data_IF_202980684904
#
_entry.id   IF_202980684904
#
_cell.length_a   1.000
_cell.length_b   1.000
_cell.length_c   1.000
_cell.angle_alpha   90.00
_cell.angle_beta   90.00
_cell.angle_gamma   90.00
#
_symmetry.space_group_name_H-M   'P 1'
#
loop_
_entity.id
_entity.type
_entity.pdbx_description
1 polymer ?
#
# COMPACT_ATOMS: atom_id res chain seq x y z
N UNK A 1 40.14 20.63 100.30
CA UNK A 1 38.86 21.17 99.96
C UNK A 1 38.62 20.82 98.18
N UNK A 2 39.71 20.28 97.23
CA UNK A 2 39.50 19.43 96.04
C UNK A 2 39.05 17.94 95.40
N UNK A 3 38.54 17.62 96.50
CA UNK A 3 38.67 16.15 96.02
C UNK A 3 36.78 15.62 95.95
N UNK A 4 35.98 16.74 96.55
CA UNK A 4 34.72 16.61 96.40
C UNK A 4 33.46 16.80 95.24
N UNK A 5 34.64 17.55 94.89
CA UNK A 5 33.57 18.66 93.36
C UNK A 5 33.65 17.82 92.46
N UNK A 6 35.00 16.88 92.22
CA UNK A 6 34.90 15.96 91.20
C UNK A 6 34.54 14.31 90.97
N UNK A 7 33.74 14.21 92.09
CA UNK A 7 33.11 12.58 91.98
C UNK A 7 31.50 13.23 92.00
N UNK A 8 30.66 14.48 92.03
CA UNK A 8 29.49 14.70 91.53
C UNK A 8 29.74 14.67 89.76
N UNK A 9 30.34 15.34 89.23
CA UNK A 9 30.27 15.41 87.86
C UNK A 9 30.62 13.93 87.16
N UNK A 10 31.45 13.32 87.48
CA UNK A 10 31.47 11.52 87.25
C UNK A 10 30.25 10.80 87.20
N UNK A 11 29.31 10.71 88.48
CA UNK A 11 28.53 10.02 88.64
C UNK A 11 27.23 10.87 87.83
N UNK A 12 26.94 11.59 87.26
CA UNK A 12 25.79 12.10 86.11
C UNK A 12 26.19 11.85 84.63
N UNK A 13 27.47 12.10 84.59
CA UNK A 13 27.75 11.48 82.87
C UNK A 13 27.60 9.91 83.01
N UNK A 14 27.92 8.70 84.31
CA UNK A 14 27.84 7.58 83.95
C UNK A 14 26.31 6.61 83.99
N UNK A 15 25.93 7.58 84.70
CA UNK A 15 24.05 7.18 84.70
C UNK A 15 23.57 7.74 83.80
N UNK A 16 23.62 8.60 82.69
CA UNK A 16 23.26 8.75 81.67
C UNK A 16 24.04 8.21 80.20
N UNK A 17 25.19 7.99 79.96
CA UNK A 17 26.41 7.26 79.40
C UNK A 17 25.97 5.95 78.75
N UNK A 18 25.94 5.33 80.37
CA UNK A 18 26.19 3.71 80.43
C UNK A 18 24.87 2.61 79.38
N UNK A 19 23.27 3.44 79.97
CA UNK A 19 22.20 2.99 79.17
C UNK A 19 22.30 3.54 78.18
N UNK A 20 22.70 4.69 77.03
CA UNK A 20 23.04 5.09 76.03
C UNK A 20 24.11 4.46 75.03
N UNK A 21 25.23 3.74 75.67
CA UNK A 21 26.23 3.01 75.26
C UNK A 21 25.25 1.55 74.46
N UNK A 22 24.91 1.29 75.96
CA UNK A 22 23.50 -0.36 75.44
C UNK A 22 22.60 -0.15 74.32
N UNK A 23 22.15 1.07 73.77
CA UNK A 23 21.16 1.68 72.96
C UNK A 23 21.75 1.51 71.80
N UNK A 24 22.97 2.41 71.38
CA UNK A 24 23.82 2.62 70.46
C UNK A 24 24.45 1.41 70.02
N UNK A 25 24.94 0.48 70.40
CA UNK A 25 25.16 -0.83 70.73
C UNK A 25 24.23 -1.88 69.74
N UNK A 26 23.01 -1.77 70.43
CA UNK A 26 21.56 -2.69 69.82
C UNK A 26 21.41 -2.01 68.56
N UNK A 27 21.37 -0.39 68.50
CA UNK A 27 20.93 0.33 66.94
C UNK A 27 22.38 -0.31 66.32
N UNK A 28 23.29 -0.31 66.85
CA UNK A 28 24.38 -0.89 65.34
C UNK A 28 24.29 -2.09 65.18
N UNK A 29 23.89 -3.22 65.81
CA UNK A 29 23.94 -4.37 65.77
C UNK A 29 22.18 -4.55 64.57
N UNK A 30 21.28 -3.68 64.82
CA UNK A 30 19.98 -3.67 64.05
C UNK A 30 20.69 -3.03 62.60
N UNK A 31 21.66 -2.38 62.87
CA UNK A 31 21.52 -1.71 61.11
C UNK A 31 22.88 -2.50 60.61
N UNK A 32 23.37 -3.14 61.17
CA UNK A 32 24.55 -4.07 60.52
C UNK A 32 23.60 -5.55 60.08
N UNK A 33 22.75 -5.92 61.00
CA UNK A 33 21.61 -7.27 60.67
C UNK A 33 20.68 -6.31 59.41
N UNK A 34 19.94 -5.50 59.16
CA UNK A 34 19.64 -4.38 58.41
C UNK A 34 20.61 -4.54 56.89
N UNK A 35 21.51 -3.68 56.98
CA UNK A 35 22.29 -4.04 56.05
C UNK A 35 22.51 -5.77 55.49
N UNK A 36 22.96 -6.68 56.24
CA UNK A 36 22.60 -7.60 55.72
C UNK A 36 21.85 -8.25 55.17
N UNK A 37 20.18 -8.05 55.78
CA UNK A 37 19.29 -8.08 54.98
C UNK A 37 18.87 -7.88 53.56
N UNK A 38 19.54 -6.14 53.64
CA UNK A 38 18.99 -6.02 52.45
C UNK A 38 19.93 -6.11 51.21
N UNK A 39 21.34 -6.35 51.58
CA UNK A 39 22.03 -7.10 50.59
C UNK A 39 21.82 -8.31 50.12
N UNK A 40 21.30 -9.75 50.84
CA UNK A 40 20.46 -10.15 50.67
C UNK A 40 19.18 -10.67 50.00
N UNK A 41 18.52 -9.53 50.23
CA UNK A 41 17.10 -9.11 49.25
C UNK A 41 17.74 -9.07 47.62
N UNK A 42 18.12 -8.10 47.86
CA UNK A 42 18.99 -7.18 46.82
C UNK A 42 19.45 -8.34 45.56
N UNK A 43 20.16 -9.23 46.33
CA UNK A 43 20.93 -10.43 45.71
C UNK A 43 19.74 -11.38 44.91
N UNK A 44 18.71 -11.69 46.09
CA UNK A 44 17.61 -12.49 45.35
C UNK A 44 16.39 -11.25 44.74
N UNK A 45 16.61 -9.94 44.49
CA UNK A 45 16.30 -9.25 43.25
C UNK A 45 16.82 -9.56 42.24
N UNK A 46 18.04 -9.70 42.36
CA UNK A 46 19.09 -9.80 41.35
C UNK A 46 18.98 -11.48 40.26
N UNK A 47 18.78 -11.92 41.01
CA UNK A 47 18.40 -13.61 40.74
C UNK A 47 16.97 -13.46 40.11
N UNK A 48 16.10 -13.02 40.72
CA UNK A 48 15.02 -12.84 40.19
C UNK A 48 14.46 -12.25 38.92
N UNK A 49 15.17 -11.17 38.63
CA UNK A 49 14.61 -10.29 37.79
C UNK A 49 15.89 -11.28 36.45
N UNK A 50 17.27 -11.64 36.60
CA UNK A 50 17.34 -12.34 35.92
C UNK A 50 16.87 -13.77 35.29
N UNK A 51 16.19 -13.95 36.58
CA UNK A 51 15.06 -15.55 36.16
C UNK A 51 13.82 -14.73 35.42
N UNK A 52 13.33 -14.07 35.86
CA UNK A 52 12.48 -13.23 34.70
C UNK A 52 12.85 -12.55 33.52
N UNK A 53 14.14 -12.64 32.99
CA UNK A 53 14.31 -11.96 32.06
C UNK A 53 14.38 -13.24 31.37
N UNK A 54 15.64 -14.35 31.60
CA UNK A 54 15.39 -15.46 31.30
C UNK A 54 14.02 -16.26 30.89
N UNK A 55 12.91 -16.20 31.42
CA UNK A 55 11.69 -16.68 31.34
C UNK A 55 11.19 -15.95 30.77
N UNK A 56 11.22 -14.42 30.12
CA UNK A 56 10.57 -13.71 29.23
C UNK A 56 11.19 -13.92 27.75
N UNK A 57 12.76 -14.23 27.33
CA UNK A 57 13.77 -14.46 26.53
C UNK A 57 13.39 -15.71 26.04
N UNK A 58 12.93 -16.98 27.02
CA UNK A 58 12.38 -17.77 26.79
C UNK A 58 10.96 -17.77 25.91
N UNK A 59 10.14 -17.60 26.97
CA UNK A 59 8.92 -17.31 25.99
C UNK A 59 8.53 -16.74 24.93
N UNK A 60 9.38 -15.33 24.51
CA UNK A 60 9.75 -15.14 23.19
C UNK A 60 10.18 -15.69 22.22
N UNK A 61 11.14 -16.50 22.48
CA UNK A 61 12.29 -17.69 21.90
C UNK A 61 11.25 -18.73 20.82
N UNK A 62 10.15 -19.16 21.86
CA UNK A 62 9.49 -20.15 21.96
C UNK A 62 8.30 -19.73 21.35
N UNK A 63 7.81 -18.77 21.82
CA UNK A 63 6.52 -18.18 21.62
C UNK A 63 6.14 -17.66 20.06
N UNK A 64 7.28 -16.61 19.93
CA UNK A 64 7.11 -16.23 18.31
C UNK A 64 6.98 -17.10 17.25
N UNK A 65 8.05 -18.07 17.14
CA UNK A 65 7.49 -19.07 16.41
C UNK A 65 6.23 -19.88 16.25
N UNK A 66 5.89 -20.43 17.41
CA UNK A 66 4.57 -21.15 17.27
C UNK A 66 3.31 -20.04 17.07
N UNK A 67 3.64 -18.88 17.07
CA UNK A 67 2.63 -18.06 17.03
C UNK A 67 2.31 -17.51 15.26
N UNK A 68 3.32 -17.07 14.82
CA UNK A 68 4.08 -17.12 13.38
C UNK A 68 3.67 -18.74 12.65
N UNK A 69 3.78 -19.55 13.12
CA UNK A 69 3.16 -21.52 12.36
C UNK A 69 1.73 -21.01 12.54
N UNK A 70 0.73 -20.67 13.59
CA UNK A 70 -0.72 -20.59 13.66
C UNK A 70 -1.14 -19.37 12.87
N UNK A 71 -0.42 -18.25 12.49
CA UNK A 71 -1.13 -16.91 11.72
C UNK A 71 -0.81 -17.72 10.18
N UNK A 72 0.51 -18.34 10.01
CA UNK A 72 0.80 -19.12 8.26
C UNK A 72 -0.30 -20.29 8.29
N UNK A 73 -0.71 -20.79 9.41
CA UNK A 73 -1.94 -21.64 9.22
C UNK A 73 -3.16 -21.64 8.93
N UNK A 74 -3.50 -20.17 9.60
CA UNK A 74 -4.58 -18.94 9.63
C UNK A 74 -4.85 -19.25 7.99
N UNK A 75 -3.54 -18.23 7.71
CA UNK A 75 -3.48 -17.61 6.42
C UNK A 75 -3.75 -18.78 4.88
N UNK A 76 -2.94 -19.92 5.00
CA UNK A 76 -3.22 -20.75 4.32
C UNK A 76 -4.76 -21.53 4.26
N UNK A 77 -5.87 -21.45 5.66
CA UNK A 77 -7.01 -22.23 5.24
C UNK A 77 -7.40 -20.65 4.29
N UNK A 78 -7.38 -19.94 4.29
CA UNK A 78 -7.57 -18.92 3.44
C UNK A 78 -7.58 -18.96 2.11
N UNK A 79 -6.12 -19.33 1.73
CA UNK A 79 -5.84 -19.84 0.47
C UNK A 79 -6.61 -21.04 0.17
N UNK A 80 -6.58 -21.81 0.87
CA UNK A 80 -7.66 -23.77 0.63
C UNK A 80 -8.95 -23.25 0.52
N UNK A 81 -10.00 -22.27 0.72
CA UNK A 81 -11.18 -21.80 0.57
C UNK A 81 -11.19 -21.09 -0.92
N UNK A 82 -10.30 -20.96 -1.42
CA UNK A 82 -10.40 -20.21 -2.21
C UNK A 82 -9.89 -20.60 -3.61
N UNK A 83 -9.08 -21.95 -3.38
CA UNK A 83 -8.18 -22.60 -4.66
C UNK A 83 -8.83 -24.20 -4.08
N UNK A 84 -9.03 -24.80 -5.18
CA UNK A 84 -9.33 -26.34 -5.43
C UNK A 84 -7.77 -27.07 -5.15
N UNK A 85 -7.54 -27.76 -3.93
CA UNK A 85 -6.05 -28.15 -4.55
C UNK A 85 -6.53 -29.91 -4.47
N UNK A 86 -5.64 -30.60 -5.59
CA UNK A 86 -6.04 -31.74 -6.23
C UNK A 86 -5.84 -33.08 -4.86
N UNK A 87 -4.99 -32.85 -3.89
CA UNK A 87 -4.37 -33.69 -2.85
C UNK A 87 -4.14 -32.83 -2.01
N UNK A 88 -3.55 -33.44 -0.82
CA UNK A 88 -3.48 -32.67 0.47
C UNK A 88 -2.45 -32.00 0.65
N UNK A 89 -1.39 -33.12 -0.59
CA UNK A 89 0.09 -32.87 -0.43
C UNK A 89 0.42 -32.17 -1.56
N UNK A 90 -0.48 -31.21 -1.72
CA UNK A 90 -0.39 -30.19 -3.24
C UNK A 90 -0.68 -29.23 -2.21
N UNK A 91 -1.50 -29.15 -1.52
CA UNK A 91 -2.06 -28.05 -0.37
C UNK A 91 -0.50 -27.85 0.47
N UNK A 92 -0.01 -28.83 1.50
CA UNK A 92 1.45 -28.62 1.67
C UNK A 92 3.02 -28.17 0.85
N UNK A 93 2.67 -28.47 -0.25
CA UNK A 93 3.56 -28.16 -1.05
C UNK A 93 3.54 -26.75 -1.73
N UNK A 94 2.25 -26.52 -1.90
CA UNK A 94 2.33 -24.70 -1.99
C UNK A 94 2.55 -23.93 -0.66
N UNK A 95 2.35 -24.30 0.66
CA UNK A 95 2.74 -24.10 2.06
C UNK A 95 3.98 -23.79 2.16
N UNK A 96 4.86 -25.00 2.17
CA UNK A 96 6.38 -24.84 1.81
C UNK A 96 6.89 -23.94 0.50
N UNK A 97 6.39 -23.85 -0.20
CA UNK A 97 6.74 -22.97 -1.10
C UNK A 97 6.74 -21.03 -1.12
N UNK A 98 5.73 -21.10 -0.70
CA UNK A 98 5.66 -19.78 -0.02
C UNK A 98 6.50 -19.55 1.44
N UNK A 99 6.96 -20.39 2.30
CA UNK A 99 8.02 -20.46 3.28
C UNK A 99 9.02 -20.29 2.32
N UNK A 100 9.40 -21.07 1.64
CA UNK A 100 10.91 -20.94 1.29
C UNK A 100 10.52 -19.77 -0.12
N UNK A 101 10.05 -18.58 -0.53
CA UNK A 101 9.57 -17.82 -0.73
C UNK A 101 9.82 -16.65 -0.12
N UNK A 102 9.05 -16.31 1.06
CA UNK A 102 9.50 -15.46 2.52
C UNK A 102 11.12 -15.60 2.14
N UNK A 103 11.90 -16.36 2.34
CA UNK A 103 13.44 -16.27 2.53
C UNK A 103 14.22 -15.66 1.22
N UNK A 104 13.80 -15.63 0.52
CA UNK A 104 13.93 -14.66 -0.55
C UNK A 104 13.80 -13.34 -1.03
N UNK A 105 12.34 -12.98 -0.73
CA UNK A 105 11.95 -11.66 -1.24
C UNK A 105 11.22 -11.16 0.24
N UNK A 106 11.25 -10.05 0.75
CA UNK A 106 11.55 -9.58 2.17
C UNK A 106 9.68 -9.16 2.44
N UNK A 107 9.09 -10.49 2.27
CA UNK A 107 7.63 -10.38 2.68
C UNK A 107 7.37 -11.77 3.29
N UNK A 108 6.97 -11.27 4.39
CA UNK A 108 6.57 -12.96 5.49
C UNK A 108 5.78 -13.55 5.03
N UNK A 109 5.88 -14.81 4.81
CA UNK A 109 5.31 -16.13 4.36
C UNK A 109 3.43 -16.16 4.50
N UNK A 110 3.01 -15.49 5.47
CA UNK A 110 1.85 -14.62 5.48
C UNK A 110 1.31 -13.82 4.63
N UNK A 111 2.19 -12.95 4.30
CA UNK A 111 1.97 -12.12 3.19
C UNK A 111 1.85 -12.51 2.12
N UNK A 112 2.37 -13.40 1.60
CA UNK A 112 2.28 -14.20 0.59
C UNK A 112 1.50 -15.17 0.30
N UNK A 113 1.51 -15.59 1.35
CA UNK A 113 -0.39 -16.53 1.58
C UNK A 113 -1.46 -15.63 1.51
N UNK A 114 -1.65 -14.23 2.09
CA UNK A 114 -2.58 -13.86 1.40
C UNK A 114 -2.92 -13.12 -0.41
N UNK A 115 -1.55 -13.12 -0.61
CA UNK A 115 -1.02 -13.01 -1.89
C UNK A 115 -1.77 -14.23 -2.74
N UNK A 116 -1.40 -15.06 -2.35
CA UNK A 116 -2.00 -16.43 -3.05
C UNK A 116 -3.72 -16.79 -2.72
N UNK A 117 -3.97 -16.42 -2.02
CA UNK A 117 -5.83 -16.07 -1.39
C UNK A 117 -6.28 -14.95 -2.46
N UNK A 118 -5.85 -13.92 -2.54
CA UNK A 118 -6.44 -12.74 -3.54
C UNK A 118 -6.67 -13.19 -5.13
N UNK A 119 -5.22 -13.99 -4.98
CA UNK A 119 -4.96 -14.69 -6.53
C UNK A 119 -6.04 -15.85 -7.01
N UNK A 120 -6.39 -16.51 -5.83
CA UNK A 120 -7.50 -17.68 -6.21
C UNK A 120 -8.69 -17.41 -6.04
N UNK A 121 -9.13 -16.14 -5.04
CA UNK A 121 -10.25 -15.62 -5.60
C UNK A 121 -10.67 -14.79 -6.46
N UNK A 122 -9.75 -14.67 -7.52
CA UNK A 122 -9.75 -14.04 -8.69
C UNK A 122 -10.19 -14.88 -9.55
N UNK A 123 -10.15 -16.49 -9.18
CA UNK A 123 -10.26 -17.33 -10.07
C UNK A 123 -9.09 -18.16 -10.62
N UNK A 124 -7.76 -17.58 -10.16
CA UNK A 124 -6.19 -18.10 -10.09
C UNK A 124 -6.15 -20.00 -10.23
N UNK A 125 -5.97 -20.19 -11.06
CA UNK A 125 -5.76 -22.38 -10.71
C UNK A 125 -4.67 -22.25 -9.60
N UNK A 126 -4.27 -23.53 -9.26
CA UNK A 126 -3.15 -23.56 -8.42
C UNK A 126 -1.79 -23.92 -9.11
N UNK A 127 -1.56 -23.92 -10.26
CA UNK A 127 -0.53 -24.12 -11.24
C UNK A 127 -0.28 -22.48 -11.61
N UNK A 128 -0.59 -21.58 -11.78
CA UNK A 128 -0.35 -20.54 -11.46
C UNK A 128 -0.39 -19.34 -10.43
N UNK A 129 -1.05 -19.61 -9.38
CA UNK A 129 -0.37 -18.85 -8.12
C UNK A 129 0.77 -18.84 -7.68
N UNK A 130 1.57 -19.52 -7.74
CA UNK A 130 2.97 -20.00 -7.37
C UNK A 130 3.54 -18.50 -7.78
N UNK A 131 3.28 -18.63 -8.81
CA UNK A 131 4.31 -17.82 -9.95
C UNK A 131 3.73 -15.98 -9.82
N UNK A 132 2.15 -16.47 -9.92
CA UNK A 132 1.58 -14.93 -9.94
C UNK A 132 2.08 -14.21 -8.40
N UNK A 133 1.87 -15.18 -7.17
CA UNK A 133 2.46 -15.08 -5.81
C UNK A 133 3.88 -14.29 -6.30
N UNK A 134 4.63 -14.76 -6.41
CA UNK A 134 6.19 -14.30 -6.37
C UNK A 134 6.17 -13.11 -7.24
N UNK A 135 5.81 -12.75 -8.69
CA UNK A 135 5.29 -11.32 -9.45
C UNK A 135 4.74 -10.86 -8.78
N UNK A 136 3.37 -10.61 -7.95
CA UNK A 136 2.73 -9.65 -6.60
C UNK A 136 3.74 -9.06 -6.12
N UNK A 137 4.15 -10.26 -4.91
CA UNK A 137 5.15 -10.17 -3.81
C UNK A 137 6.75 -9.10 -4.23
N UNK A 138 6.96 -9.61 -5.75
CA UNK A 138 8.09 -8.37 -6.24
C UNK A 138 8.01 -7.18 -6.31
N UNK A 139 6.25 -7.16 -7.37
CA UNK A 139 5.64 -5.58 -7.27
C UNK A 139 5.59 -4.69 -6.82
N UNK A 140 4.98 -5.64 -5.21
CA UNK A 140 4.55 -4.79 -3.86
C UNK A 140 5.73 -4.11 -3.14
N UNK A 141 7.21 -4.99 -3.48
CA UNK A 141 8.38 -4.55 -2.96
C UNK A 141 9.15 -3.13 -3.97
N UNK A 142 8.53 -3.34 -5.24
CA UNK A 142 8.93 -2.57 -5.96
C UNK A 142 8.59 -1.38 -6.42
N UNK A 143 7.05 -1.11 -5.86
CA UNK A 143 6.07 0.15 -5.86
C UNK A 143 5.71 0.31 -4.60
N UNK A 144 6.77 -0.12 -3.36
CA UNK A 144 6.25 0.36 -1.94
C UNK A 144 5.08 0.61 -1.88
N UNK A 145 3.83 -0.82 -2.03
CA UNK A 145 3.16 -1.14 -2.07
C UNK A 145 2.46 -2.22 -0.71
N UNK A 146 2.03 -1.82 0.09
CA UNK A 146 1.55 -3.81 0.54
C UNK A 146 1.48 -4.93 -0.20
N UNK A 147 1.83 -5.87 0.07
CA UNK A 147 1.71 -7.73 -0.69
C UNK A 147 0.35 -7.87 -1.14
N UNK A 148 -0.70 -7.68 -0.72
CA UNK A 148 -1.98 -7.68 -0.63
C UNK A 148 -2.35 -7.19 -1.49
N UNK A 149 -2.17 -5.02 -1.25
CA UNK A 149 -2.41 -4.51 -2.20
C UNK A 149 -2.37 -4.59 -3.51
N UNK A 150 -0.97 -4.74 -4.24
CA UNK A 150 -0.48 -5.42 -4.88
C UNK A 150 -0.93 -6.88 -5.71
N UNK A 151 -1.06 -7.55 -4.85
CA UNK A 151 -2.00 -9.08 -5.30
C UNK A 151 -3.02 -8.75 -5.91
N UNK A 152 -3.69 -8.15 -4.83
CA UNK A 152 -5.53 -7.46 -5.38
C UNK A 152 -5.44 -6.61 -6.70
N UNK A 153 -4.62 -5.74 -6.72
CA UNK A 153 -4.49 -4.78 -7.92
C UNK A 153 -3.84 -5.59 -9.31
N UNK A 154 -2.90 -6.13 -8.78
CA UNK A 154 -2.44 -7.16 -10.46
C UNK A 154 -3.66 -8.52 -10.99
N UNK A 155 -4.03 -8.76 -10.17
CA UNK A 155 -5.59 -10.09 -10.25
C UNK A 155 -6.71 -9.36 -11.20
N UNK A 156 -6.88 -8.15 -10.59
CA UNK A 156 -7.97 -7.07 -11.13
C UNK A 156 -7.17 -7.06 -12.27
N UNK A 157 -6.10 -6.32 -12.81
CA UNK A 157 -5.82 -6.23 -13.99
C UNK A 157 -5.45 -7.24 -14.84
N UNK A 158 -5.44 -8.31 -14.44
CA UNK A 158 -5.02 -9.85 -15.26
C UNK A 158 -6.14 -10.28 -15.59
N UNK A 159 -7.64 -9.84 -14.82
CA UNK A 159 -8.33 -10.87 -15.34
C UNK A 159 -9.48 -9.71 -16.07
N UNK A 160 -9.05 -8.02 -15.98
CA UNK A 160 -9.89 -7.33 -16.56
C UNK A 160 -9.27 -7.54 -18.27
N UNK A 161 -7.76 -7.33 -18.26
CA UNK A 161 -7.41 -7.72 -19.48
C UNK A 161 -7.55 -9.14 -19.97
N UNK A 162 -7.76 -9.75 -19.58
CA UNK A 162 -7.90 -11.46 -19.76
C UNK A 162 -6.13 -11.91 -19.97
N UNK A 163 -5.04 -11.30 -19.08
CA UNK A 163 -3.56 -11.37 -19.71
C UNK A 163 -3.50 -12.40 -18.86
N UNK A 164 -2.27 -13.48 -19.59
CA UNK A 164 -1.57 -14.35 -18.68
C UNK A 164 -0.95 -14.04 -17.10
N UNK A 165 -0.34 -14.77 -16.82
CA UNK A 165 0.72 -14.46 -15.13
C UNK A 165 1.80 -13.23 -16.02
N UNK A 166 2.19 -14.03 -16.73
CA UNK A 166 3.49 -13.43 -17.96
C UNK A 166 3.40 -12.33 -18.64
N UNK A 167 2.35 -11.79 -19.23
CA UNK A 167 1.72 -10.81 -19.96
C UNK A 167 1.69 -9.79 -18.38
N UNK A 168 1.03 -10.09 -17.23
CA UNK A 168 0.74 -8.91 -16.30
C UNK A 168 1.82 -9.01 -15.86
N UNK A 169 2.87 -9.33 -15.38
CA UNK A 169 4.56 -9.19 -15.20
C UNK A 169 5.05 -8.20 -16.20
N UNK A 170 4.90 -8.09 -17.42
CA UNK A 170 5.24 -7.68 -18.46
C UNK A 170 4.59 -6.34 -18.44
N UNK A 171 3.50 -6.33 -17.90
CA UNK A 171 2.84 -4.48 -17.62
C UNK A 171 3.54 -4.35 -16.70
N UNK A 172 3.66 -5.30 -15.77
CA UNK A 172 4.15 -4.32 -14.23
C UNK A 172 5.42 -3.89 -14.53
N UNK A 173 6.24 -4.48 -15.50
CA UNK A 173 7.36 -4.04 -16.10
C UNK A 173 7.38 -2.75 -16.85
N UNK A 174 6.98 -2.35 -17.69
CA UNK A 174 6.29 -1.34 -18.30
C UNK A 174 5.55 -0.65 -17.63
N UNK A 175 4.85 -0.39 -16.42
CA UNK A 175 4.59 0.83 -15.45
C UNK A 175 5.96 0.82 -14.36
N UNK A 176 6.61 -0.35 -13.66
CA UNK A 176 7.94 0.14 -13.13
C UNK A 176 8.59 1.22 -14.11
N UNK A 177 9.35 0.79 -15.47
CA UNK A 177 10.21 1.85 -16.69
C UNK A 177 9.01 2.70 -16.56
N UNK A 178 8.20 2.92 -16.36
CA UNK A 178 7.57 4.39 -16.99
C UNK A 178 7.51 4.93 -15.86
N UNK A 179 7.46 4.46 -14.38
CA UNK A 179 7.67 5.31 -13.08
C UNK A 179 9.29 5.60 -12.88
N UNK A 180 10.33 5.13 -13.53
CA UNK A 180 11.66 5.07 -13.01
C UNK A 180 11.56 6.49 -13.85
N UNK A 181 11.18 6.66 -15.46
CA UNK A 181 11.17 7.62 -16.22
C UNK A 181 10.74 9.24 -16.58
N UNK A 182 9.41 8.42 -15.32
CA UNK A 182 8.27 9.82 -15.67
C UNK A 182 8.33 10.00 -13.82
N UNK A 183 7.69 11.65 -13.59
CA UNK A 183 7.31 12.04 -12.83
C UNK A 183 6.40 11.62 -12.00
N UNK A 184 6.31 10.09 -12.63
CA UNK A 184 4.85 10.18 -12.15
C UNK A 184 5.03 8.16 -11.25
N UNK A 185 4.41 8.37 -10.02
CA UNK A 185 4.99 6.91 -9.26
C UNK A 185 4.17 5.55 -9.45
N UNK A 186 4.91 4.89 -9.31
CA UNK A 186 3.81 3.17 -9.81
C UNK A 186 2.66 2.90 -9.79
N UNK A 187 2.66 3.18 -7.79
CA UNK A 187 1.17 2.91 -7.79
C UNK A 187 0.09 3.95 -8.19
N UNK A 188 0.40 5.04 -8.44
CA UNK A 188 -0.44 6.06 -9.55
C UNK A 188 -0.81 5.43 -10.59
N UNK A 189 0.05 4.83 -11.44
CA UNK A 189 -0.02 4.37 -12.42
C UNK A 189 -0.74 2.88 -12.58
N UNK A 190 -0.33 2.36 -11.12
CA UNK A 190 -1.43 1.19 -11.34
C UNK A 190 -2.89 1.77 -10.97
N UNK A 191 -3.12 2.56 -9.56
CA UNK A 191 -4.63 2.81 -9.61
C UNK A 191 -5.15 3.21 -10.97
N UNK A 192 -4.44 3.85 -12.01
CA UNK A 192 -5.03 4.46 -13.23
C UNK A 192 -5.28 3.19 -14.47
N UNK A 193 -4.39 2.10 -14.32
CA UNK A 193 -4.36 0.89 -14.88
C UNK A 193 -5.45 0.25 -14.91
N UNK A 194 -6.06 0.33 -12.92
CA UNK A 194 -7.32 -0.66 -12.78
C UNK A 194 -8.56 -0.18 -12.94
N UNK A 195 -8.60 1.46 -13.20
CA UNK A 195 -9.53 2.27 -13.85
C UNK A 195 -10.03 2.20 -14.88
N UNK A 196 -9.05 2.38 -15.59
CA UNK A 196 -9.09 2.46 -17.50
C UNK A 196 -8.66 1.48 -17.96
N UNK A 197 -7.50 0.63 -17.68
CA UNK A 197 -6.66 -0.70 -18.44
C UNK A 197 -7.65 -1.07 -19.61
N UNK A 198 -9.18 -1.76 -19.14
CA UNK A 198 -10.01 -2.41 -19.69
C UNK A 198 -10.74 -1.51 -21.29
N UNK A 199 -10.78 -0.26 -20.64
CA UNK A 199 -11.29 1.10 -21.45
C UNK A 199 -10.03 1.13 -22.74
N UNK A 200 -9.13 1.19 -21.91
CA UNK A 200 -8.19 1.18 -23.08
C UNK A 200 -8.19 0.21 -24.50
N UNK A 201 -8.22 -1.15 -24.04
CA UNK A 201 -8.26 -1.86 -25.29
C UNK A 201 -9.69 -1.49 -26.18
N UNK A 202 -10.68 -1.25 -25.70
CA UNK A 202 -12.36 -1.33 -25.81
C UNK A 202 -12.17 0.16 -27.24
N UNK A 203 -10.75 1.23 -26.56
CA UNK A 203 -10.76 2.25 -27.30
C UNK A 203 -9.99 1.78 -28.77
N UNK A 204 -9.40 0.82 -28.56
CA UNK A 204 -8.57 0.06 -29.50
C UNK A 204 -6.79 0.76 -29.14
N UNK A 205 -6.49 1.22 -27.65
CA UNK A 205 -5.26 0.60 -27.17
C UNK A 205 -4.64 -0.23 -26.28
N UNK A 206 -3.51 -0.73 -26.82
CA UNK A 206 -2.32 -1.61 -25.90
C UNK A 206 -2.69 -1.48 -24.40
N UNK A 207 -2.42 -2.05 -23.54
CA UNK A 207 -1.90 -2.07 -21.64
C UNK A 207 -1.29 -1.14 -21.99
N UNK A 208 0.13 -1.25 -22.30
CA UNK A 208 1.39 0.06 -22.28
C UNK A 208 0.95 1.30 -22.90
N UNK A 209 0.05 0.96 -24.16
CA UNK A 209 -0.08 2.52 -24.15
C UNK A 209 -0.89 3.15 -23.11
N UNK A 210 -2.00 2.48 -23.13
CA UNK A 210 -2.81 3.04 -21.91
C UNK A 210 -2.18 3.74 -20.61
N UNK A 211 -0.84 2.53 -20.36
CA UNK A 211 0.15 3.28 -19.14
C UNK A 211 0.75 4.31 -19.44
N UNK A 212 1.41 4.48 -20.67
CA UNK A 212 2.09 5.81 -21.29
C UNK A 212 1.26 7.00 -20.91
N UNK A 213 0.06 6.99 -21.83
CA UNK A 213 -0.72 8.09 -21.82
C UNK A 213 -1.10 8.37 -20.42
N UNK A 214 -1.93 7.67 -19.28
CA UNK A 214 -1.67 7.33 -17.66
C UNK A 214 -0.34 8.48 -17.54
N UNK A 215 1.00 8.26 -17.52
CA UNK A 215 2.07 8.50 -16.79
C UNK A 215 2.13 9.65 -17.42
N UNK A 216 1.93 10.22 -18.40
CA UNK A 216 2.10 11.34 -19.06
C UNK A 216 1.51 12.56 -18.70
N UNK A 217 0.00 12.04 -17.73
CA UNK A 217 -0.89 13.01 -17.65
C UNK A 217 -0.71 13.32 -15.67
N UNK A 218 -0.14 11.83 -15.38
CA UNK A 218 -0.01 11.94 -13.90
C UNK A 218 1.67 12.79 -13.74
N UNK A 219 2.35 12.69 -14.66
CA UNK A 219 3.52 13.08 -14.28
C UNK A 219 3.83 15.00 -14.91
N UNK A 220 2.10 15.31 -15.52
CA UNK A 220 1.91 16.30 -15.86
C UNK A 220 1.05 17.33 -14.83
N UNK A 221 1.03 16.33 -13.54
CA UNK A 221 0.49 16.83 -12.09
C UNK A 221 -0.88 16.13 -11.71
N UNK A 222 -1.49 15.80 -13.00
CA UNK A 222 -2.82 15.01 -12.60
C UNK A 222 -2.90 13.71 -11.53
N UNK A 223 -4.30 13.81 -10.95
CA UNK A 223 -4.12 12.72 -9.96
C UNK A 223 -4.74 11.48 -10.58
N UNK A 224 -4.47 10.39 -10.12
CA UNK A 224 -4.74 8.84 -11.36
C UNK A 224 -6.48 8.88 -11.55
N UNK A 225 -7.39 9.42 -11.10
CA UNK A 225 -8.56 9.42 -11.06
C UNK A 225 -8.92 10.53 -12.20
N UNK A 226 -8.79 11.59 -12.25
CA UNK A 226 -8.43 13.15 -12.75
C UNK A 226 -8.48 12.20 -14.44
N UNK A 227 -6.77 11.51 -14.38
CA UNK A 227 -6.64 11.03 -15.54
C UNK A 227 -7.07 10.24 -15.89
N UNK A 228 -7.71 9.15 -15.07
CA UNK A 228 -8.87 8.29 -15.50
C UNK A 228 -9.62 8.50 -16.69
N UNK A 229 -10.33 9.85 -15.88
CA UNK A 229 -11.77 10.88 -16.37
C UNK A 229 -11.72 10.85 -17.26
N UNK A 230 -10.64 11.69 -17.60
CA UNK A 230 -9.86 12.36 -19.09
C UNK A 230 -9.87 11.34 -19.77
N UNK A 231 -8.86 10.40 -19.47
CA UNK A 231 -9.09 9.43 -20.55
C UNK A 231 -10.48 8.97 -21.43
N UNK A 232 -11.52 8.73 -20.20
CA UNK A 232 -12.28 7.95 -20.52
C UNK A 232 -13.36 8.76 -21.55
N UNK A 233 -12.96 9.84 -21.19
CA UNK A 233 -13.69 11.09 -22.42
C UNK A 233 -12.84 11.30 -23.82
N UNK A 234 -11.82 11.65 -23.69
CA UNK A 234 -10.84 11.66 -24.64
C UNK A 234 -11.46 10.12 -25.94
N UNK A 235 -11.01 9.12 -25.13
CA UNK A 235 -11.62 7.94 -26.22
C UNK A 235 -13.16 7.98 -26.66
N UNK A 236 -13.81 8.11 -25.75
CA UNK A 236 -15.05 8.36 -26.00
C UNK A 236 -15.23 9.25 -27.29
N UNK A 237 -14.79 10.34 -27.16
CA UNK A 237 -14.60 11.66 -28.00
C UNK A 237 -14.76 10.57 -29.56
N UNK A 238 -13.14 10.27 -29.84
CA UNK A 238 -12.83 9.99 -30.53
C UNK A 238 -12.85 8.41 -31.36
N UNK A 239 -13.65 7.40 -30.23
CA UNK A 239 -14.33 6.12 -30.93
C UNK A 239 -15.62 6.64 -30.78
N UNK A 240 -16.67 7.81 -30.90
CA UNK A 240 -18.44 7.87 -30.84
C UNK A 240 -18.88 7.88 -32.34
N UNK A 241 -17.62 8.14 -33.96
CA UNK A 241 -17.90 7.94 -34.77
C UNK A 241 -19.24 9.09 -35.85
N UNK A 242 -20.80 8.07 -36.11
CA UNK A 242 -21.91 8.68 -36.16
C UNK A 242 -22.00 9.01 -35.14
N UNK A 243 -22.25 8.56 -33.86
CA UNK A 243 -22.83 9.49 -32.46
C UNK A 243 -21.92 10.90 -32.25
N UNK A 244 -21.49 11.09 -33.07
CA UNK A 244 -20.51 12.47 -32.46
C UNK A 244 -21.22 13.64 -32.92
N UNK A 245 -21.43 13.89 -31.60
CA UNK A 245 -22.50 15.41 -31.36
C UNK A 245 -21.65 16.78 -32.53
N UNK A 246 -23.36 17.80 -32.22
CA UNK A 246 -23.10 18.55 -33.60
C UNK A 246 -21.68 19.76 -33.28
N UNK A 247 -21.75 19.77 -31.88
CA UNK A 247 -20.02 20.19 -31.32
C UNK A 247 -19.25 19.44 -31.68
N UNK A 248 -18.72 18.11 -31.38
CA UNK A 248 -17.65 17.62 -31.77
C UNK A 248 -17.42 17.16 -33.17
N UNK A 249 -18.14 17.33 -34.37
CA UNK A 249 -18.09 17.48 -35.75
C UNK A 249 -17.76 18.97 -35.76
N UNK A 250 -17.57 19.90 -35.81
CA UNK A 250 -17.13 21.17 -35.69
C UNK A 250 -15.67 21.26 -35.84
N UNK A 251 -15.86 20.51 -34.45
CA UNK A 251 -14.35 20.83 -34.45
C UNK A 251 -13.41 19.54 -34.73
N UNK A 252 -13.86 18.47 -35.49
CA UNK A 252 -13.39 17.48 -36.26
C UNK A 252 -12.89 18.50 -37.45
N UNK A 253 -14.04 19.13 -38.00
CA UNK A 253 -14.21 19.79 -39.44
C UNK A 253 -13.11 20.69 -39.47
N UNK A 254 -12.91 22.16 -38.06
CA UNK A 254 -11.68 22.67 -37.46
C UNK A 254 -10.59 21.79 -38.22
N UNK A 255 -10.20 20.58 -37.41
CA UNK A 255 -9.06 20.15 -37.45
C UNK A 255 -9.05 19.32 -38.96
N UNK A 256 -9.33 19.47 -40.09
CA UNK A 256 -9.56 18.70 -41.13
C UNK A 256 -9.83 16.96 -40.90
N UNK A 257 -10.16 16.69 -40.46
CA UNK A 257 -10.88 15.30 -39.66
C UNK A 257 -12.84 15.39 -39.88
N UNK A 258 -12.74 13.57 -40.08
CA UNK A 258 -13.79 13.39 -40.11
C UNK A 258 -14.05 12.51 -38.85
N UNK A 259 -15.12 12.25 -37.74
CA UNK A 259 -15.82 12.01 -37.19
C UNK A 259 -15.53 10.41 -37.30
N UNK A 260 -16.45 9.93 -38.38
CA UNK A 260 -16.75 8.57 -38.77
C UNK A 260 -15.02 7.83 -38.98
N UNK A 261 -13.97 8.77 -40.04
CA UNK A 261 -12.80 8.04 -40.37
C UNK A 261 -12.29 7.85 -38.78
N UNK A 262 -12.21 9.21 -37.94
CA UNK A 262 -11.30 8.78 -36.82
C UNK A 262 -11.64 7.64 -36.19
N UNK A 263 -12.82 7.53 -35.86
CA UNK A 263 -13.22 6.10 -35.07
C UNK A 263 -12.72 4.90 -35.77
N UNK A 264 -13.35 4.65 -36.94
CA UNK A 264 -12.38 3.66 -37.48
C UNK A 264 -10.97 3.07 -37.32
N UNK A 265 -10.05 4.62 -37.76
CA UNK A 265 -8.50 4.81 -37.23
C UNK A 265 -8.30 4.38 -35.75
N UNK A 266 -9.37 5.06 -34.95
CA UNK A 266 -8.65 4.23 -33.36
C UNK A 266 -8.84 2.79 -33.41
N UNK A 267 -9.86 1.95 -34.13
CA UNK A 267 -9.56 1.02 -34.07
C UNK A 267 -8.46 0.45 -34.83
N UNK A 268 -8.02 1.01 -35.75
CA UNK A 268 -6.62 0.22 -36.52
C UNK A 268 -4.79 1.09 -35.54
N UNK A 269 -5.38 1.95 -35.23
CA UNK A 269 -3.96 2.74 -34.39
C UNK A 269 -4.21 3.69 -33.27
N UNK A 270 -4.86 3.58 -32.23
CA UNK A 270 -5.37 4.55 -31.38
C UNK A 270 -4.21 5.32 -30.82
N UNK A 271 -3.07 5.01 -30.60
CA UNK A 271 -1.89 5.40 -30.18
C UNK A 271 -1.28 7.13 -31.14
N UNK A 272 -1.41 6.38 -32.61
CA UNK A 272 -1.05 7.53 -33.49
C UNK A 272 -2.27 8.49 -34.33
N UNK A 273 -3.45 7.69 -34.06
CA UNK A 273 -4.85 8.39 -34.04
C UNK A 273 -5.11 9.88 -33.20
N UNK A 274 -4.61 9.21 -32.08
CA UNK A 274 -4.79 9.99 -30.66
C UNK A 274 -3.61 11.28 -30.84
N UNK A 275 -2.03 10.97 -31.56
CA UNK A 275 -1.05 11.65 -31.23
C UNK A 275 -1.49 12.80 -32.93
N UNK A 276 -1.95 12.51 -33.68
CA UNK A 276 -2.48 12.92 -35.03
C UNK A 276 -3.51 14.42 -34.30
N UNK A 277 -4.83 13.91 -34.06
CA UNK A 277 -5.53 14.88 -33.31
C UNK A 277 -4.93 15.80 -32.39
N UNK A 278 -3.88 15.29 -31.33
CA UNK A 278 -3.45 16.19 -30.59
C UNK A 278 -2.72 17.21 -31.61
N UNK A 279 -1.81 16.97 -32.13
CA UNK A 279 -0.56 17.63 -33.36
C UNK A 279 -1.57 18.36 -34.43
N UNK A 280 -2.48 18.33 -34.60
CA UNK A 280 -3.40 19.12 -35.17
C UNK A 280 -3.86 20.05 -34.34
N UNK A 281 -4.45 20.18 -33.60
CA UNK A 281 -4.52 21.00 -32.32
C UNK A 281 -3.68 22.04 -32.19
N UNK A 282 -2.77 21.57 -31.98
CA UNK A 282 -1.11 22.58 -31.44
C UNK A 282 -0.87 23.21 -32.68
N UNK A 283 -1.11 23.30 -33.69
CA UNK A 283 -1.00 23.36 -35.15
C UNK A 283 -2.58 25.21 -34.96
N UNK A 284 -3.49 24.46 -34.18
CA UNK A 284 -4.18 25.40 -34.74
C UNK A 284 -3.27 26.71 -33.52
N UNK A 285 -4.27 28.23 -34.43
CA UNK A 285 -3.78 29.53 -33.33
C UNK A 285 -3.85 29.84 -31.77
N UNK A 286 -3.35 30.27 -31.02
CA UNK A 286 -3.32 29.52 -29.75
C UNK A 286 -4.75 30.26 -28.85
N UNK A 287 -5.21 31.28 -29.34
CA UNK A 287 -6.96 31.35 -29.08
C UNK A 287 -7.76 30.04 -29.07
N UNK A 288 -7.80 29.41 -30.40
CA UNK A 288 -8.64 28.41 -30.69
C UNK A 288 -8.65 27.49 -30.19
N UNK A 289 -6.85 27.03 -29.59
CA UNK A 289 -6.77 25.68 -28.95
C UNK A 289 -7.53 25.02 -27.67
N UNK A 290 -7.89 25.80 -26.86
CA UNK A 290 -8.49 25.30 -25.52
C UNK A 290 -9.60 25.06 -25.91
N UNK A 291 -10.55 26.23 -27.22
CA UNK A 291 -12.28 25.75 -27.44
C UNK A 291 -12.05 24.52 -28.41
N UNK A 292 -11.64 24.46 -29.09
CA UNK A 292 -11.45 22.89 -29.74
C UNK A 292 -11.22 22.28 -29.16
N UNK A 293 -10.42 21.84 -27.98
CA UNK A 293 -9.96 20.84 -27.00
C UNK A 293 -11.52 20.44 -26.30
N UNK A 294 -11.88 21.55 -26.01
CA UNK A 294 -13.44 21.42 -24.93
C UNK A 294 -14.56 21.09 -25.73
N UNK A 295 -14.60 21.39 -27.24
CA UNK A 295 -15.51 21.22 -27.68
C UNK A 295 -15.51 19.57 -28.22
N UNK A 296 -14.12 19.47 -28.27
CA UNK A 296 -14.09 17.92 -28.85
C UNK A 296 -14.28 16.60 -27.50
N UNK A 297 -13.14 16.79 -26.88
CA UNK A 297 -12.89 15.79 -25.43
C UNK A 297 -14.31 15.97 -24.36
N UNK A 298 -14.46 17.62 -23.64
CA UNK A 298 -15.08 17.41 -22.49
C UNK A 298 -16.73 17.30 -23.48
N UNK A 299 -17.30 17.69 -24.79
CA UNK A 299 -18.68 17.66 -25.29
C UNK A 299 -18.99 19.05 -24.17
N UNK A 300 -19.60 19.69 -24.38
CA UNK A 300 -20.57 20.41 -23.77
C UNK A 300 -21.53 19.66 -22.39
N UNK A 301 -20.77 19.95 -21.40
CA UNK A 301 -22.21 20.26 -20.55
C UNK A 301 -23.38 20.44 -20.87
N UNK A 302 -24.22 19.78 -21.27
CA UNK A 302 -25.53 20.40 -21.58
C UNK A 302 -25.58 21.36 -20.06
N UNK A 303 -25.82 22.10 -20.33
CA UNK A 303 -26.50 23.34 -19.55
C UNK A 303 -27.93 23.12 -19.32
N UNK A 304 -28.37 21.92 -18.86
CA UNK A 304 -29.71 22.06 -18.23
C UNK A 304 -30.01 23.33 -18.15
N UNK A 305 -30.68 24.24 -18.87
CA UNK A 305 -31.15 25.67 -18.95
C UNK A 305 -32.71 25.14 -17.56
N UNK A 306 -31.33 26.06 -16.43
CA UNK A 306 -32.35 25.79 -15.02
C UNK A 306 -33.01 27.36 -15.80
N UNK A 307 -34.49 26.85 -15.47
CA UNK A 307 -35.23 28.17 -16.29
C UNK A 307 -35.03 28.93 -15.02
N UNK A 308 -34.36 30.29 -15.56
CA UNK A 308 -34.33 31.48 -14.78
C UNK A 308 -35.61 32.00 -14.12
N UNK A 309 -36.00 32.28 -12.73
CA UNK A 309 -37.10 32.21 -12.36
C UNK A 309 -37.53 33.52 -13.05
N UNK A 310 -38.50 33.86 -13.64
CA UNK A 310 -39.62 35.16 -14.04
C UNK A 310 -39.90 35.99 -12.76
N UNK A 311 -39.04 36.84 -12.57
CA UNK A 311 -39.51 38.14 -12.03
C UNK A 311 -40.50 38.37 -12.76
N UNK A 312 -41.77 38.36 -11.77
CA UNK A 312 -43.06 39.24 -12.20
C UNK A 312 -42.44 40.47 -11.57
N UNK A 313 -42.15 41.40 -12.69
CA UNK A 313 -42.29 42.97 -12.27
C UNK A 313 -43.77 42.91 -12.14
N UNK A 314 -44.78 42.93 -10.95
CA UNK A 314 -46.10 43.69 -10.84
C UNK A 314 -45.62 45.30 -10.76
N UNK A 315 -46.19 45.81 -11.41
CA UNK A 315 -46.38 47.42 -11.43
C UNK A 315 -47.05 48.03 -9.95
#
# INVERSE_FOLDING_TARGET
>A
MAVMTSSLIVSLIDRVTAPARGIAATLGRLKAAQERNSRQLDAMRGRMVEAAAVGYALAKAVGAPVKAAIEFESAMADVRKVVDFPTPAAFKAMGNDLIDMSRRIPIAATGLAAIAAEAGAAGMEAGELLAFTEMAAKVGVAFDIGASQAGNALALLKTALGLSVADTGALADAINHLSNNMAAKAPQILDYMNRVGATGEQYGFTAEQTAAIGSAMIASGAQAEVASTSFRNVGRALTKGEAATKSQRIAYKTLGLDAVKVSKSMQKNAAGTLRDVLTRIKKLPRYMQAATLSQLFVGQLEIQAVPLPRCSLRR
#
